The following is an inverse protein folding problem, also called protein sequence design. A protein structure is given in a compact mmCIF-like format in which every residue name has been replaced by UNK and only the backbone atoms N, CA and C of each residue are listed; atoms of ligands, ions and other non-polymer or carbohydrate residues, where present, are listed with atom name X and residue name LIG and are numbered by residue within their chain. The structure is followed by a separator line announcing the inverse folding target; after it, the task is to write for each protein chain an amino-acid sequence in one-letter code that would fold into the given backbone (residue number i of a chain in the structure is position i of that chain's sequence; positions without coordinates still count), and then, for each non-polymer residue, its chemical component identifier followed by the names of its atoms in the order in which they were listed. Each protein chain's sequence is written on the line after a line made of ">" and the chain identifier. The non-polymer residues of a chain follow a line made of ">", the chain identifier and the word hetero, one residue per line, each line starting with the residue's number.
data_IF_397453170417
#
_entry.id   IF_397453170417
#
_cell.length_a   1.000
_cell.length_b   1.000
_cell.length_c   1.000
_cell.angle_alpha   90.00
_cell.angle_beta   90.00
_cell.angle_gamma   90.00
#
_symmetry.space_group_name_H-M   'P 1'
#
loop_
_entity.id
_entity.type
_entity.pdbx_description
1 polymer ?
#
# COMPACT_ATOMS: atom_id res chain seq x y z
N UNK A 1 41.27 7.42 40.10
CA UNK A 1 39.86 7.34 40.03
C UNK A 1 39.33 7.01 38.58
N UNK A 2 39.40 5.31 38.68
CA UNK A 2 38.53 4.86 37.40
C UNK A 2 37.06 4.62 37.57
N UNK A 3 36.26 5.43 36.73
CA UNK A 3 34.78 5.27 37.07
C UNK A 3 34.60 4.34 35.75
N UNK A 4 33.95 2.95 36.35
CA UNK A 4 33.26 1.85 36.09
C UNK A 4 31.79 2.44 35.25
N UNK A 5 32.28 2.33 33.35
CA UNK A 5 30.54 2.61 33.26
C UNK A 5 29.90 1.48 33.11
N UNK A 6 28.67 1.28 34.36
CA UNK A 6 27.49 0.10 33.99
C UNK A 6 26.92 0.21 32.92
N UNK A 7 27.06 -1.02 31.92
CA UNK A 7 26.51 -1.31 30.79
C UNK A 7 24.54 -1.35 31.06
N UNK A 8 23.79 -0.65 30.59
CA UNK A 8 22.33 -1.14 31.14
C UNK A 8 22.44 -2.05 29.46
N UNK A 9 22.16 -3.08 29.37
CA UNK A 9 21.80 -3.85 28.05
C UNK A 9 22.09 -5.45 27.77
N UNK A 10 21.30 -5.94 29.06
CA UNK A 10 21.05 -7.60 28.66
C UNK A 10 20.44 -7.52 27.86
N UNK A 11 20.91 -7.63 26.17
CA UNK A 11 19.93 -8.76 25.05
C UNK A 11 19.83 -9.38 25.61
N UNK A 12 18.90 -10.49 26.11
CA UNK A 12 18.89 -11.61 25.99
C UNK A 12 19.27 -12.31 24.71
N UNK A 13 20.13 -12.71 24.41
CA UNK A 13 20.34 -13.64 23.00
C UNK A 13 19.83 -14.81 23.11
N UNK A 14 18.58 -14.53 22.62
CA UNK A 14 17.57 -16.02 22.45
C UNK A 14 17.90 -16.23 21.28
N UNK A 15 17.68 -17.16 20.60
CA UNK A 15 18.16 -17.57 18.91
C UNK A 15 16.71 -17.29 18.42
N UNK A 16 16.11 -16.12 18.41
CA UNK A 16 14.62 -16.06 18.21
C UNK A 16 14.63 -15.16 16.88
N UNK A 17 14.17 -15.09 15.89
CA UNK A 17 13.95 -13.51 14.95
C UNK A 17 13.34 -12.65 15.49
N UNK A 18 13.63 -11.13 16.02
CA UNK A 18 13.25 -9.96 16.36
C UNK A 18 12.16 -9.28 15.56
N UNK A 19 11.06 -9.97 15.45
CA UNK A 19 10.14 -9.59 14.77
C UNK A 19 9.21 -7.72 15.22
N UNK A 20 9.24 -6.78 14.25
CA UNK A 20 8.17 -5.86 15.13
C UNK A 20 7.11 -5.64 15.31
N UNK A 21 6.32 -5.19 15.74
CA UNK A 21 4.90 -5.07 15.79
C UNK A 21 4.33 -4.42 14.84
N UNK A 22 4.34 -4.81 13.69
CA UNK A 22 3.86 -4.23 12.57
C UNK A 22 1.97 -4.13 12.63
N UNK A 23 1.68 -3.02 12.58
CA UNK A 23 0.11 -3.56 11.76
C UNK A 23 0.06 -3.24 10.26
N UNK A 24 -0.33 -4.71 9.61
CA UNK A 24 -0.66 -4.83 8.02
C UNK A 24 -2.54 -4.20 8.08
N UNK A 25 -2.41 -4.00 7.31
CA UNK A 25 -4.19 -3.74 6.39
C UNK A 25 -4.33 -4.78 5.61
N UNK A 26 -5.51 -5.92 6.10
CA UNK A 26 -6.27 -6.72 4.46
C UNK A 26 -7.12 -5.97 3.88
N UNK A 27 -6.91 -6.08 2.48
CA UNK A 27 -7.12 -5.58 1.51
C UNK A 27 -6.74 -5.39 0.54
N UNK A 28 -7.40 -5.11 -1.03
CA UNK A 28 -7.06 -4.02 -2.04
C UNK A 28 -6.32 -2.92 -1.71
N UNK A 29 -5.66 -2.23 -2.59
CA UNK A 29 -5.24 -1.16 -2.80
C UNK A 29 -5.43 -0.69 -4.81
N UNK A 30 -5.62 0.54 -4.41
CA UNK A 30 -5.57 0.67 -6.03
C UNK A 30 -4.87 2.50 -6.49
N UNK A 31 -4.22 2.11 -7.62
CA UNK A 31 -3.67 3.47 -7.98
C UNK A 31 -3.78 3.82 -9.13
N UNK A 32 -4.21 5.03 -9.23
CA UNK A 32 -4.98 5.57 -10.71
C UNK A 32 -4.27 6.64 -11.06
N UNK A 33 -3.61 6.49 -12.83
CA UNK A 33 -2.86 7.34 -13.11
C UNK A 33 -3.82 8.33 -14.27
N UNK A 34 -4.95 8.02 -14.34
CA UNK A 34 -6.03 8.54 -15.09
C UNK A 34 -6.08 9.77 -14.15
N UNK A 35 -5.86 11.03 -15.02
CA UNK A 35 -6.06 12.11 -13.90
C UNK A 35 -7.60 12.83 -14.06
N UNK A 36 -8.17 12.53 -15.34
CA UNK A 36 -9.99 12.80 -14.61
C UNK A 36 -10.77 11.68 -13.50
N UNK A 37 -10.20 11.32 -13.24
CA UNK A 37 -10.80 10.43 -12.21
C UNK A 37 -10.72 11.15 -10.92
N UNK A 38 -11.96 11.01 -9.99
CA UNK A 38 -12.58 11.92 -8.90
C UNK A 38 -12.93 11.01 -8.01
N UNK A 39 -13.33 9.87 -8.17
CA UNK A 39 -14.23 9.05 -7.35
C UNK A 39 -13.93 7.58 -8.15
N UNK A 40 -13.98 6.78 -7.01
CA UNK A 40 -14.32 5.27 -6.98
C UNK A 40 -15.41 4.50 -6.29
N UNK A 41 -15.82 2.94 -7.16
CA UNK A 41 -16.11 1.66 -5.94
C UNK A 41 -15.22 0.84 -6.31
N UNK A 42 -15.26 -0.28 -5.52
CA UNK A 42 -14.85 -1.70 -5.25
C UNK A 42 -15.81 -2.18 -4.48
N UNK A 43 -15.77 -3.41 -5.79
CA UNK A 43 -16.57 -5.01 -5.02
C UNK A 43 -16.39 -5.92 -5.25
N UNK A 44 -15.41 -6.57 -3.82
CA UNK A 44 -14.96 -7.82 -3.97
C UNK A 44 -15.58 -9.36 -3.43
N UNK A 45 -15.83 -10.12 -4.51
CA UNK A 45 -16.62 -10.78 -4.35
C UNK A 45 -15.32 -12.69 -4.29
N UNK A 46 -16.06 -13.78 -3.29
CA UNK A 46 -15.20 -14.92 -2.96
C UNK A 46 -16.05 -15.50 -2.61
N UNK A 47 -16.21 -17.06 -2.45
CA UNK A 47 -17.15 -18.18 -2.32
C UNK A 47 -18.72 -17.56 -2.28
N UNK A 48 -18.88 -16.89 -3.29
CA UNK A 48 -20.57 -16.63 -3.75
C UNK A 48 -21.31 -15.41 -2.41
N UNK A 49 -19.46 -15.03 -1.90
CA UNK A 49 -20.40 -13.85 -1.47
C UNK A 49 -19.55 -12.44 -1.84
N UNK A 50 -19.96 -11.32 -1.29
CA UNK A 50 -19.23 -10.10 -2.17
C UNK A 50 -19.20 -8.88 -0.83
N UNK A 51 -18.55 -8.37 -0.93
CA UNK A 51 -17.81 -6.79 -0.18
C UNK A 51 -17.72 -5.64 -1.08
N UNK A 52 -18.80 -4.94 -0.59
CA UNK A 52 -18.47 -3.26 -1.29
C UNK A 52 -17.62 -2.52 0.19
N UNK A 53 -16.05 -2.18 0.27
CA UNK A 53 -15.61 -1.29 0.76
C UNK A 53 -15.39 -0.08 0.52
N UNK A 54 -15.60 0.87 1.21
CA UNK A 54 -15.50 1.99 0.90
C UNK A 54 -14.15 2.26 0.42
N UNK A 55 -13.60 2.86 -1.18
CA UNK A 55 -12.32 3.07 -1.60
C UNK A 55 -12.53 4.87 -1.65
N UNK A 56 -11.67 5.33 -0.70
CA UNK A 56 -11.68 6.86 -0.83
C UNK A 56 -10.27 6.76 -1.75
N UNK A 57 -10.30 7.88 -2.44
CA UNK A 57 -9.15 8.20 -3.52
C UNK A 57 -8.49 9.67 -3.03
N UNK A 58 -6.94 9.38 -3.01
CA UNK A 58 -6.10 10.72 -1.96
C UNK A 58 -5.54 11.00 -3.39
N UNK A 59 -4.74 12.40 -3.73
CA UNK A 59 -4.07 12.40 -4.67
C UNK A 59 -2.50 12.17 -3.64
N UNK A 60 -1.72 11.20 -5.17
CA UNK A 60 -0.60 11.16 -4.99
C UNK A 60 -0.05 11.65 -5.18
N UNK A 61 1.38 11.97 -4.68
CA UNK A 61 2.48 12.53 -4.76
C UNK A 61 4.01 11.87 -5.33
N UNK A 62 5.15 12.81 -5.54
CA UNK A 62 6.51 11.86 -6.10
C UNK A 62 7.31 13.09 -5.28
N UNK A 63 8.47 11.96 -4.89
CA UNK A 63 9.72 12.94 -4.69
C UNK A 63 10.11 13.74 -5.98
N UNK A 64 10.95 14.94 -5.43
CA UNK A 64 11.29 15.27 -6.73
C UNK A 64 13.28 15.01 -6.58
N UNK A 65 13.89 15.37 -7.54
CA UNK A 65 14.97 14.95 -7.46
C UNK A 65 15.84 15.66 -6.38
N UNK A 66 16.17 15.03 -5.61
CA UNK A 66 17.40 15.50 -4.42
C UNK A 66 18.50 16.26 -4.72
N UNK A 67 19.11 17.50 -4.32
CA UNK A 67 19.73 18.31 -4.45
C UNK A 67 21.21 18.09 -3.32
N UNK A 68 21.25 16.52 -2.55
CA UNK A 68 22.33 15.93 -1.80
C UNK A 68 23.39 16.20 -2.70
N UNK A 69 24.35 17.22 -2.16
CA UNK A 69 26.15 17.12 -2.60
C UNK A 69 26.98 16.74 -1.16
N UNK A 70 26.61 17.53 0.01
CA UNK A 70 26.67 16.63 0.81
C UNK A 70 27.31 15.47 1.42
N UNK A 71 28.97 15.96 1.90
CA UNK A 71 29.00 14.22 2.22
C UNK A 71 29.94 14.42 3.96
N UNK A 72 29.57 15.64 4.99
CA UNK A 72 29.81 15.77 5.91
C UNK A 72 29.05 15.01 6.67
N UNK A 73 28.62 14.62 8.15
CA UNK A 73 27.91 14.00 8.56
C UNK A 73 27.06 14.94 9.33
N UNK A 74 27.73 16.17 9.48
CA UNK A 74 26.34 17.44 9.78
C UNK A 74 25.70 17.87 8.53
N UNK A 75 25.94 17.75 7.21
CA UNK A 75 25.22 17.89 6.30
C UNK A 75 23.66 17.53 6.48
N UNK A 76 22.70 18.13 6.08
CA UNK A 76 20.98 17.84 6.29
C UNK A 76 20.73 17.58 4.69
N UNK A 77 20.21 16.37 4.75
CA UNK A 77 19.45 15.94 3.31
C UNK A 77 18.31 16.40 3.50
N UNK A 78 17.55 17.16 2.70
CA UNK A 78 15.94 17.01 2.31
C UNK A 78 15.54 16.85 0.80
N UNK A 79 14.47 16.62 1.00
CA UNK A 79 13.66 15.87 -0.43
C UNK A 79 12.28 16.51 -0.30
N UNK A 80 11.84 17.23 -1.24
CA UNK A 80 10.44 17.66 -1.75
C UNK A 80 9.75 16.66 -2.63
N UNK A 81 8.05 16.81 -1.85
CA UNK A 81 7.13 16.31 -2.38
C UNK A 81 6.26 17.15 -3.32
N UNK A 82 6.20 16.57 -4.60
CA UNK A 82 5.47 17.08 -5.35
C UNK A 82 3.98 16.69 -6.13
N UNK A 83 2.68 16.92 -6.65
CA UNK A 83 1.81 16.81 -6.65
C UNK A 83 1.87 16.07 -7.82
N UNK A 84 1.00 14.83 -8.09
CA UNK A 84 0.65 13.99 -9.18
C UNK A 84 -0.44 14.35 -9.79
N UNK A 85 -0.72 14.09 -10.94
CA UNK A 85 -2.32 14.19 -11.43
C UNK A 85 -2.92 12.95 -10.95
N UNK A 86 -2.09 11.78 -10.52
CA UNK A 86 -2.42 10.17 -9.95
C UNK A 86 -3.45 10.90 -8.38
N UNK A 87 -3.93 9.27 -8.38
CA UNK A 87 -4.51 8.97 -7.01
C UNK A 87 -4.19 7.63 -6.56
N UNK A 88 -4.58 7.68 -5.28
CA UNK A 88 -4.27 5.91 -4.70
C UNK A 88 -5.59 5.96 -3.47
N UNK A 89 -5.72 5.16 -3.41
CA UNK A 89 -6.84 4.54 -2.30
C UNK A 89 -6.47 2.53 -1.83
N UNK A 90 -6.96 2.80 -0.66
CA UNK A 90 -7.46 1.53 0.01
C UNK A 90 -8.75 1.31 0.36
N UNK A 91 -8.79 -0.04 -0.26
CA UNK A 91 -10.06 -0.77 0.38
C UNK A 91 -9.88 -1.77 1.72
N UNK A 92 -10.43 -1.51 2.83
CA UNK A 92 -9.94 -2.00 3.90
C UNK A 92 -10.96 -3.55 3.93
N UNK A 93 -10.24 -4.78 3.90
CA UNK A 93 -11.46 -6.08 3.75
C UNK A 93 -11.09 -6.74 4.80
N UNK A 94 -10.79 -6.95 6.00
CA UNK A 94 -10.74 -7.70 6.91
C UNK A 94 -10.75 -9.12 6.77
N UNK A 95 -11.47 -9.67 6.19
CA UNK A 95 -12.10 -11.03 5.68
C UNK A 95 -11.57 -11.34 4.35
N UNK A 96 -10.52 -10.89 3.59
CA UNK A 96 -10.22 -11.11 2.12
C UNK A 96 -9.45 -12.60 2.39
N UNK A 97 -9.41 -12.91 1.43
CA UNK A 97 -8.89 -14.64 1.60
C UNK A 97 -7.65 -14.10 0.58
N UNK A 98 -6.21 -15.16 0.82
CA UNK A 98 -5.08 -15.49 -0.11
C UNK A 98 -5.35 -16.66 -0.60
N UNK A 99 -6.51 -15.91 -1.85
CA UNK A 99 -7.22 -16.81 -3.10
C UNK A 99 -7.47 -16.41 -4.09
N UNK A 100 -8.16 -16.84 -5.26
CA UNK A 100 -8.69 -15.82 -6.43
C UNK A 100 -9.60 -15.28 -5.58
N UNK A 101 -10.04 -14.11 -5.95
CA UNK A 101 -11.28 -13.27 -6.16
C UNK A 101 -11.51 -13.20 -7.04
N UNK A 102 -12.63 -12.52 -7.37
CA UNK A 102 -13.56 -11.18 -8.44
C UNK A 102 -13.44 -10.05 -7.85
N UNK A 103 -13.37 -8.98 -8.78
CA UNK A 103 -12.64 -7.77 -8.49
C UNK A 103 -13.79 -6.96 -9.70
N UNK A 104 -14.98 -6.08 -8.93
CA UNK A 104 -15.61 -4.63 -9.74
C UNK A 104 -15.22 -3.65 -9.84
N UNK A 105 -14.60 -2.83 -10.64
CA UNK A 105 -13.02 -1.80 -10.16
C UNK A 105 -14.59 -0.80 -10.83
N UNK A 106 -15.04 0.45 -10.26
CA UNK A 106 -15.48 1.25 -11.11
C UNK A 106 -14.95 2.84 -10.59
N UNK A 107 -14.67 3.69 -11.27
CA UNK A 107 -14.00 4.90 -11.76
C UNK A 107 -14.84 5.69 -11.98
N UNK A 108 -15.11 6.98 -11.64
CA UNK A 108 -15.80 8.36 -12.15
C UNK A 108 -15.44 9.60 -12.45
N UNK A 109 -15.45 10.62 -13.14
CA UNK A 109 -14.92 11.30 -13.84
C UNK A 109 -15.78 12.29 -12.34
N UNK A 110 -15.75 13.68 -12.89
CA UNK A 110 -16.65 14.81 -12.32
C UNK A 110 -18.11 14.95 -12.34
N UNK A 111 -18.07 14.63 -13.47
CA UNK A 111 -19.71 14.42 -14.09
C UNK A 111 -20.34 13.30 -13.42
N UNK A 112 -19.98 12.64 -12.94
CA UNK A 112 -20.39 10.81 -12.30
C UNK A 112 -20.73 9.86 -13.87
N UNK A 113 -19.38 10.44 -14.96
CA UNK A 113 -19.61 9.12 -15.89
C UNK A 113 -18.28 8.34 -15.74
N UNK A 114 -18.69 7.53 -16.10
CA UNK A 114 -17.73 6.12 -16.06
C UNK A 114 -16.74 6.12 -17.04
N UNK A 115 -15.45 6.23 -16.33
CA UNK A 115 -13.80 6.28 -17.02
C UNK A 115 -13.44 4.27 -17.16
N UNK A 116 -13.87 4.01 -15.77
CA UNK A 116 -12.99 2.70 -15.75
C UNK A 116 -14.63 1.33 -15.26
N UNK A 117 -14.86 1.01 -15.88
CA UNK A 117 -16.02 -0.20 -15.42
C UNK A 117 -15.37 -1.67 -15.64
N UNK A 118 -14.39 -2.21 -14.67
CA UNK A 118 -14.01 -3.58 -15.16
C UNK A 118 -13.88 -4.29 -14.00
N UNK A 119 -14.19 -5.93 -14.40
CA UNK A 119 -14.10 -7.17 -13.25
C UNK A 119 -12.95 -7.87 -13.81
N UNK A 120 -12.33 -7.77 -12.83
CA UNK A 120 -10.70 -8.24 -12.31
C UNK A 120 -10.49 -8.84 -11.50
N UNK A 121 -9.73 -10.53 -11.78
CA UNK A 121 -9.58 -11.78 -11.47
C UNK A 121 -8.50 -10.97 -10.69
N UNK A 122 -7.91 -11.08 -9.13
CA UNK A 122 -6.90 -10.56 -8.54
C UNK A 122 -6.30 -12.46 -7.63
N UNK A 123 -5.34 -12.80 -7.55
CA UNK A 123 -4.81 -13.51 -6.42
C UNK A 123 -4.33 -12.75 -5.05
N UNK A 124 -5.08 -12.36 -4.06
CA UNK A 124 -4.00 -11.46 -3.27
C UNK A 124 -3.47 -13.17 -2.56
N UNK A 125 -2.50 -12.15 -1.29
CA UNK A 125 -1.11 -12.90 -1.40
C UNK A 125 -0.92 -12.13 0.12
N UNK A 126 -0.07 -13.62 0.97
CA UNK A 126 0.00 -12.64 2.57
C UNK A 126 1.38 -12.35 2.68
N UNK A 127 1.16 -10.68 2.72
CA UNK A 127 2.13 -10.10 3.00
C UNK A 127 2.85 -9.99 4.04
N UNK A 128 4.31 -9.68 4.00
CA UNK A 128 5.56 -10.13 5.25
C UNK A 128 6.04 -8.13 5.40
N UNK A 129 5.66 -7.82 6.52
CA UNK A 129 5.98 -6.62 6.72
C UNK A 129 7.43 -6.42 7.28
N UNK A 130 7.64 -7.77 8.53
CA UNK A 130 8.91 -7.80 8.72
C UNK A 130 9.99 -8.81 8.45
N UNK A 131 9.79 -9.03 7.17
CA UNK A 131 10.12 -10.45 6.63
C UNK A 131 9.18 -11.97 6.59
N UNK A 132 10.02 -12.92 6.02
CA UNK A 132 8.99 -13.86 5.87
C UNK A 132 9.49 -15.07 7.06
N UNK A 133 10.48 -14.53 7.60
CA UNK A 133 10.67 -14.88 8.72
C UNK A 133 10.09 -14.50 10.19
N UNK A 134 8.87 -13.80 9.97
CA UNK A 134 7.94 -13.39 11.22
C UNK A 134 6.77 -13.39 10.64
N UNK A 135 5.52 -13.35 11.65
CA UNK A 135 4.06 -14.09 11.14
C UNK A 135 3.76 -12.96 10.01
N UNK A 136 2.86 -13.45 9.33
CA UNK A 136 2.18 -12.72 7.97
C UNK A 136 1.71 -11.61 8.92
N UNK A 137 1.39 -10.75 8.19
CA UNK A 137 0.38 -9.33 8.05
C UNK A 137 -0.98 -9.75 7.89
N UNK A 138 -1.11 -10.46 7.01
CA UNK A 138 -2.30 -10.99 6.34
C UNK A 138 -2.29 -10.82 4.56
N UNK A 139 -3.58 -10.82 3.89
CA UNK A 139 -4.10 -10.67 2.47
C UNK A 139 -3.67 -9.39 1.83
N UNK A 140 -3.09 -9.25 0.84
CA UNK A 140 -3.42 -8.03 0.13
C UNK A 140 -3.25 -8.52 -1.71
N UNK A 141 -3.73 -7.52 -2.35
CA UNK A 141 -3.79 -7.47 -3.65
C UNK A 141 -3.65 -5.93 -4.31
N UNK A 142 -3.53 -5.41 -5.62
CA UNK A 142 -3.11 -4.51 -5.89
C UNK A 142 -3.99 -4.28 -7.10
N UNK A 143 -4.52 -3.13 -7.58
CA UNK A 143 -4.81 -2.72 -8.96
C UNK A 143 -4.46 -1.64 -9.68
N UNK A 144 -3.29 -1.50 -10.36
CA UNK A 144 -3.05 -0.37 -11.37
C UNK A 144 -3.44 0.39 -12.04
N UNK A 145 -4.50 1.39 -12.06
CA UNK A 145 -5.27 2.16 -13.62
C UNK A 145 -4.38 2.68 -14.39
N UNK A 146 -4.15 2.79 -15.30
CA UNK A 146 -3.15 3.87 -16.24
C UNK A 146 -3.75 4.61 -16.60
N UNK A 147 -2.95 5.70 -17.43
CA UNK A 147 -3.59 7.05 -17.86
C UNK A 147 -4.99 6.90 -19.00
N UNK A 148 -4.70 5.64 -19.52
CA UNK A 148 -5.52 5.33 -20.64
C UNK A 148 -6.62 4.30 -20.02
N UNK A 149 -6.90 4.47 -18.89
CA UNK A 149 -8.04 3.15 -18.28
C UNK A 149 -7.44 1.40 -18.35
N UNK A 150 -5.81 1.86 -18.88
CA UNK A 150 -5.30 0.41 -18.69
C UNK A 150 -5.62 -0.38 -17.04
N UNK A 151 -5.71 -1.92 -17.35
CA UNK A 151 -5.45 -2.00 -15.71
C UNK A 151 -4.19 -3.08 -16.11
N UNK A 152 -3.42 -3.41 -14.99
CA UNK A 152 -2.37 -4.16 -14.32
C UNK A 152 -2.36 -4.55 -12.90
N UNK A 153 -2.39 -5.96 -12.74
CA UNK A 153 -2.41 -6.30 -10.71
C UNK A 153 -1.04 -6.06 -10.46
N UNK A 154 -0.85 -5.76 -9.38
CA UNK A 154 0.31 -5.90 -8.56
C UNK A 154 0.48 -6.41 -7.29
#
# INVERSE_FOLDING_TARGET
>A
MLLLATACGTVNAGNGVECTAIGTRVGVSVDVQHPEVVSGTIEVCWDGSCATPALELYPSSRVAETTCTGTSPDDSCSARSEPTEGKHGFADLPQLPAKPVDVTLRLLDQSGSSLVDRNIALTPEMVYPNGPDCPAGGPQAGISVGADGSITER
#
